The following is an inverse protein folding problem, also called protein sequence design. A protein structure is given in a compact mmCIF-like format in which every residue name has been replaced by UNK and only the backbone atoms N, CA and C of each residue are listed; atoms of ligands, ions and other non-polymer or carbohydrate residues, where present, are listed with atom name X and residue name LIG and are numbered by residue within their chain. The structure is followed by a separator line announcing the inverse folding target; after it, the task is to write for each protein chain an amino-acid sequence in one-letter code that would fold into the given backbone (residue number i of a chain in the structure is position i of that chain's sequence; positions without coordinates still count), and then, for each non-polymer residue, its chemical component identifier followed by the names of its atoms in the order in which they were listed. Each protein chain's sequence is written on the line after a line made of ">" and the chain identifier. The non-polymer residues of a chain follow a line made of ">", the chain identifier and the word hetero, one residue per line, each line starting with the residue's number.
data_IF_462197477439
#
_entry.id   IF_462197477439
#
_cell.length_a   1.000
_cell.length_b   1.000
_cell.length_c   1.000
_cell.angle_alpha   90.00
_cell.angle_beta   90.00
_cell.angle_gamma   90.00
#
_symmetry.space_group_name_H-M   'P 1'
#
loop_
_entity.id
_entity.type
_entity.pdbx_description
1 polymer ?
#
# COMPACT_ATOMS: atom_id res chain seq x y z
N UNK A 1 -11.18 -22.93 -42.00
CA UNK A 1 -9.90 -23.36 -41.26
C UNK A 1 -9.42 -22.19 -40.47
N UNK A 2 -8.75 -21.30 -41.75
CA UNK A 2 -8.15 -20.02 -41.74
C UNK A 2 -9.16 -18.90 -40.86
N UNK A 3 -10.60 -18.80 -41.24
CA UNK A 3 -11.59 -18.08 -41.00
C UNK A 3 -11.91 -18.16 -39.34
N UNK A 4 -12.20 -19.39 -38.95
CA UNK A 4 -12.16 -19.23 -37.52
C UNK A 4 -10.97 -19.39 -36.68
N UNK A 5 -9.93 -19.44 -37.09
CA UNK A 5 -8.13 -18.97 -36.43
C UNK A 5 -8.51 -17.39 -36.73
N UNK A 6 -8.60 -16.79 -37.11
CA UNK A 6 -8.85 -15.43 -37.43
C UNK A 6 -9.85 -14.95 -36.97
N UNK A 7 -11.23 -15.67 -36.41
CA UNK A 7 -11.88 -14.83 -35.65
C UNK A 7 -11.58 -15.14 -34.32
N UNK A 8 -11.14 -16.38 -33.88
CA UNK A 8 -11.01 -16.67 -32.59
C UNK A 8 -9.71 -16.09 -31.89
N UNK A 9 -8.62 -15.64 -33.00
CA UNK A 9 -7.59 -14.29 -32.51
C UNK A 9 -8.40 -13.00 -32.25
N UNK A 10 -9.29 -12.77 -32.86
CA UNK A 10 -10.11 -11.52 -32.85
C UNK A 10 -10.57 -11.29 -31.54
N UNK A 11 -11.19 -12.35 -31.33
CA UNK A 11 -11.63 -12.43 -30.07
C UNK A 11 -11.34 -12.58 -28.59
N UNK A 12 -10.09 -13.59 -28.65
CA UNK A 12 -9.35 -13.03 -27.78
C UNK A 12 -8.34 -11.65 -27.49
N UNK A 13 -8.06 -10.74 -28.56
CA UNK A 13 -7.78 -9.69 -28.55
C UNK A 13 -8.69 -8.65 -27.91
N UNK A 14 -10.29 -9.15 -28.17
CA UNK A 14 -11.13 -7.82 -27.87
C UNK A 14 -11.71 -7.88 -26.42
N UNK A 15 -11.65 -10.06 -26.05
CA UNK A 15 -11.55 -9.86 -24.44
C UNK A 15 -10.60 -9.29 -24.06
N UNK A 16 -9.22 -9.68 -23.74
CA UNK A 16 -7.84 -8.95 -23.17
C UNK A 16 -8.09 -7.52 -23.26
N UNK A 17 -8.56 -6.98 -24.12
CA UNK A 17 -8.67 -5.19 -24.33
C UNK A 17 -9.80 -4.96 -23.34
N UNK A 18 -11.27 -5.78 -23.54
CA UNK A 18 -12.19 -5.49 -22.27
C UNK A 18 -11.68 -5.97 -20.93
N UNK A 19 -11.43 -6.88 -20.86
CA UNK A 19 -10.72 -7.16 -19.63
C UNK A 19 -9.46 -5.96 -18.66
N UNK A 20 -8.90 -5.49 -19.32
CA UNK A 20 -7.56 -4.06 -19.18
C UNK A 20 -8.90 -3.22 -18.98
N UNK A 21 -9.66 -3.09 -19.87
CA UNK A 21 -10.86 -1.80 -19.62
C UNK A 21 -11.77 -1.50 -18.09
N UNK A 22 -11.74 -2.81 -17.60
CA UNK A 22 -12.73 -3.28 -17.06
C UNK A 22 -12.25 -3.29 -15.16
N UNK A 23 -10.68 -3.76 -15.18
CA UNK A 23 -9.51 -3.76 -14.38
C UNK A 23 -9.62 -1.99 -14.24
N UNK A 24 -8.91 -0.80 -15.22
CA UNK A 24 -8.78 -0.25 -15.28
C UNK A 24 -10.35 0.48 -14.14
N UNK A 25 -11.31 0.69 -14.83
CA UNK A 25 -12.77 1.01 -14.23
C UNK A 25 -12.88 0.55 -12.80
N UNK A 26 -12.50 -0.54 -12.52
CA UNK A 26 -12.36 -0.92 -11.14
C UNK A 26 -11.79 -0.25 -10.35
N UNK A 27 -9.95 -0.43 -10.90
CA UNK A 27 -9.42 0.60 -9.87
C UNK A 27 -9.74 1.77 -9.98
N UNK A 28 -10.24 2.31 -10.76
CA UNK A 28 -10.54 4.05 -10.87
C UNK A 28 -11.97 4.17 -10.04
N UNK A 29 -13.09 3.62 -9.85
CA UNK A 29 -13.89 3.35 -9.12
C UNK A 29 -13.77 3.26 -7.75
N UNK A 30 -12.34 2.02 -7.55
CA UNK A 30 -12.24 1.96 -5.87
C UNK A 30 -11.56 3.07 -5.42
N UNK A 31 -10.90 3.77 -6.13
CA UNK A 31 -9.60 5.15 -5.86
C UNK A 31 -10.77 6.49 -5.19
N UNK A 32 -11.79 6.38 -6.18
CA UNK A 32 -12.72 7.46 -6.18
C UNK A 32 -13.68 7.14 -5.16
N UNK A 33 -13.72 5.77 -4.43
CA UNK A 33 -14.69 5.61 -3.17
C UNK A 33 -13.56 5.62 -2.15
N UNK A 34 -12.64 5.48 -1.98
CA UNK A 34 -11.60 5.96 -0.53
C UNK A 34 -11.06 6.98 -0.93
N UNK A 35 -11.23 8.17 -2.25
CA UNK A 35 -11.11 9.60 -2.22
C UNK A 35 -12.72 10.25 -1.12
N UNK A 36 -13.98 9.53 -1.69
CA UNK A 36 -14.71 10.17 -1.11
C UNK A 36 -15.23 9.76 0.40
N UNK A 37 -14.71 8.51 0.76
CA UNK A 37 -14.96 8.04 2.38
C UNK A 37 -14.29 8.91 3.03
N UNK A 38 -12.89 8.98 2.86
CA UNK A 38 -11.82 9.65 3.80
C UNK A 38 -11.78 10.92 3.12
N UNK A 39 -12.59 11.69 2.56
CA UNK A 39 -12.40 13.32 1.62
C UNK A 39 -10.87 13.30 1.24
N UNK A 40 -10.32 12.61 0.94
CA UNK A 40 -9.10 12.42 0.52
C UNK A 40 -8.60 12.91 -1.23
N UNK A 41 -7.36 12.95 -1.78
CA UNK A 41 -7.10 14.19 -2.67
C UNK A 41 -6.70 12.81 -3.93
N UNK A 42 -6.74 12.38 -5.07
CA UNK A 42 -6.48 11.65 -5.46
C UNK A 42 -5.40 12.50 -6.59
N UNK A 43 -4.42 11.53 -6.35
CA UNK A 43 -3.16 11.95 -7.05
C UNK A 43 -2.44 10.80 -8.01
N UNK A 44 -2.27 11.14 -9.10
CA UNK A 44 -1.16 10.33 -9.67
C UNK A 44 0.38 10.29 -9.59
N UNK A 45 0.99 9.15 -9.72
CA UNK A 45 2.12 8.95 -9.64
C UNK A 45 3.15 9.52 -10.59
N UNK A 46 4.03 10.29 -10.44
CA UNK A 46 4.59 11.19 -11.48
C UNK A 46 6.32 10.55 -11.90
N UNK A 47 6.93 10.40 -11.19
CA UNK A 47 8.13 9.29 -10.73
C UNK A 47 8.87 8.85 -9.61
N UNK A 48 9.91 8.53 -9.59
CA UNK A 48 10.38 7.61 -9.04
C UNK A 48 11.72 8.72 -8.49
N UNK A 49 12.38 8.85 -6.89
CA UNK A 49 13.26 9.52 -7.07
C UNK A 49 14.49 8.96 -7.17
N UNK A 50 15.06 9.51 -8.05
CA UNK A 50 16.74 8.62 -8.64
C UNK A 50 17.31 8.19 -7.54
N UNK A 51 17.48 8.55 -6.19
CA UNK A 51 18.53 8.70 -5.15
C UNK A 51 17.41 7.06 -4.65
N UNK A 52 18.88 5.81 -4.57
CA UNK A 52 18.43 4.82 -4.74
C UNK A 52 18.36 4.12 -3.31
N UNK A 53 18.58 5.09 -2.24
CA UNK A 53 18.85 5.03 -0.63
C UNK A 53 17.10 4.53 -0.34
N UNK A 54 16.41 5.27 -0.72
CA UNK A 54 14.61 5.45 0.05
C UNK A 54 13.87 4.59 -0.97
N UNK A 55 12.78 3.84 -0.84
CA UNK A 55 11.97 3.66 -1.11
C UNK A 55 10.41 4.95 -1.32
N UNK A 56 10.60 5.72 -2.07
CA UNK A 56 9.49 6.67 -2.29
C UNK A 56 8.52 6.82 -3.84
N UNK A 57 7.93 7.82 -3.85
CA UNK A 57 7.34 7.86 -5.25
C UNK A 57 7.13 9.63 -4.44
N UNK A 58 6.93 10.13 -6.13
CA UNK A 58 6.78 11.36 -6.19
C UNK A 58 4.74 11.83 -7.22
N UNK A 59 4.16 12.55 -6.26
CA UNK A 59 2.79 12.57 -6.80
C UNK A 59 2.08 14.06 -7.26
N UNK A 60 1.33 14.33 -8.49
CA UNK A 60 1.46 15.21 -9.07
C UNK A 60 0.17 16.33 -7.78
N UNK A 61 0.33 16.33 -6.47
CA UNK A 61 -0.57 17.10 -5.95
C UNK A 61 0.42 17.64 -4.68
N UNK A 62 0.11 19.00 -4.56
CA UNK A 62 1.12 19.51 -3.79
C UNK A 62 0.18 20.55 -2.26
N UNK A 63 1.01 21.45 -1.88
CA UNK A 63 -0.23 22.00 -1.23
C UNK A 63 -1.11 22.97 -1.73
N UNK A 64 -0.90 23.24 -2.88
CA UNK A 64 -2.18 24.09 -3.53
C UNK A 64 -3.09 23.01 -3.56
N UNK A 65 -3.12 21.94 -3.76
CA UNK A 65 -4.12 20.65 -4.10
C UNK A 65 -4.47 20.36 -2.44
N UNK A 66 -3.87 20.92 -1.38
CA UNK A 66 -4.41 20.70 0.45
C UNK A 66 -4.00 19.56 0.60
N UNK A 67 -2.55 19.05 -0.36
CA UNK A 67 -1.74 18.13 0.67
C UNK A 67 -1.29 18.59 1.82
N UNK A 68 -0.94 17.88 2.81
CA UNK A 68 -0.27 18.23 4.17
C UNK A 68 0.83 17.04 4.05
N UNK A 69 1.84 17.39 5.41
CA UNK A 69 2.83 16.32 5.05
C UNK A 69 2.19 15.56 6.69
N UNK A 70 2.99 14.39 6.64
CA UNK A 70 2.46 13.26 7.28
C UNK A 70 1.03 12.82 7.31
N UNK A 71 0.40 13.24 6.20
CA UNK A 71 -0.86 12.42 5.87
C UNK A 71 -0.29 10.92 5.26
N UNK A 72 -1.35 9.57 5.50
CA UNK A 72 -1.55 8.55 5.09
C UNK A 72 -1.66 8.49 3.19
N UNK A 73 -0.99 7.67 2.67
CA UNK A 73 -1.45 7.65 1.42
C UNK A 73 -1.43 5.95 0.79
N UNK A 74 -3.13 5.92 0.59
CA UNK A 74 -3.83 4.75 0.34
C UNK A 74 -3.82 4.29 -1.27
N UNK A 75 -4.01 3.08 -1.84
CA UNK A 75 -4.07 2.83 -3.11
C UNK A 75 -5.22 1.54 -2.96
N UNK A 76 -6.05 0.88 -3.99
CA UNK A 76 -7.04 0.18 -4.08
C UNK A 76 -6.15 -0.92 -3.90
N UNK A 77 -6.69 -1.34 -2.11
CA UNK A 77 -6.50 -2.59 -1.64
C UNK A 77 -5.08 -2.31 -0.35
N UNK A 78 -4.80 -1.26 -0.31
CA UNK A 78 -4.32 -1.18 1.36
C UNK A 78 -3.03 0.32 1.08
N UNK A 79 -2.28 0.30 2.25
CA UNK A 79 -1.35 1.50 2.44
C UNK A 79 -0.55 1.48 1.25
N UNK A 80 -0.11 2.63 1.00
CA UNK A 80 0.96 3.18 -0.15
C UNK A 80 2.37 3.73 0.65
N UNK A 81 1.73 4.60 1.70
CA UNK A 81 2.50 5.02 2.78
C UNK A 81 2.64 6.47 3.32
N UNK A 82 3.30 7.35 3.23
CA UNK A 82 3.17 8.57 4.19
C UNK A 82 3.78 10.00 3.22
N UNK A 83 3.46 11.51 3.34
CA UNK A 83 3.86 12.31 2.58
C UNK A 83 4.97 12.91 3.59
N UNK A 84 5.85 13.03 3.18
CA UNK A 84 7.30 13.30 3.93
C UNK A 84 7.20 14.98 3.48
N UNK A 85 7.23 14.94 2.18
CA UNK A 85 7.77 16.41 1.65
C UNK A 85 6.70 16.82 0.68
N UNK A 86 6.27 18.57 0.65
CA UNK A 86 4.99 18.84 0.43
C UNK A 86 5.56 20.27 -0.49
N UNK A 87 5.95 19.99 -2.39
CA UNK A 87 5.82 21.29 -2.87
C UNK A 87 4.83 21.80 -3.00
N UNK A 88 4.63 22.81 -4.08
CA UNK A 88 3.28 23.45 -4.57
C UNK A 88 2.53 22.48 -5.19
N UNK A 89 2.82 22.51 -6.22
CA UNK A 89 2.73 20.99 -7.48
C UNK A 89 2.52 19.63 -7.04
N UNK A 90 3.48 19.05 -6.25
CA UNK A 90 3.87 17.88 -6.00
C UNK A 90 4.55 17.28 -4.75
N UNK A 91 4.18 16.59 -4.11
CA UNK A 91 4.68 15.89 -3.29
C UNK A 91 5.30 14.43 -3.35
N UNK A 92 6.02 14.25 -2.19
CA UNK A 92 6.82 13.10 -1.75
C UNK A 92 6.60 12.43 -1.20
N UNK A 93 6.05 10.64 -1.59
CA UNK A 93 5.73 9.70 -0.64
C UNK A 93 6.94 8.28 -0.46
N UNK A 94 7.10 8.62 0.91
CA UNK A 94 7.79 7.18 1.68
C UNK A 94 6.90 6.13 1.40
N UNK A 95 7.24 5.07 0.84
CA UNK A 95 6.28 3.37 0.89
C UNK A 95 6.60 3.20 1.98
N UNK A 96 5.99 2.30 2.22
CA UNK A 96 5.43 1.44 3.23
C UNK A 96 7.31 0.33 3.81
N UNK A 97 7.52 -0.03 2.58
CA UNK A 97 8.81 -0.83 2.12
C UNK A 97 10.18 -0.07 2.54
N UNK A 98 9.47 1.31 3.07
CA UNK A 98 11.60 2.08 3.08
C UNK A 98 11.77 1.60 4.58
N UNK A 99 12.92 1.93 5.04
CA UNK A 99 13.30 1.63 6.14
C UNK A 99 13.06 2.42 7.15
N UNK A 100 12.94 3.89 6.98
CA UNK A 100 12.49 5.08 7.56
C UNK A 100 10.78 4.86 7.59
N UNK A 101 10.00 3.97 7.65
CA UNK A 101 8.88 4.00 7.52
C UNK A 101 8.57 3.26 9.19
N UNK A 102 7.52 3.92 9.52
CA UNK A 102 6.74 3.07 11.15
C UNK A 102 5.32 3.57 10.85
N UNK A 103 4.45 2.30 11.27
CA UNK A 103 3.54 2.45 10.79
C UNK A 103 3.11 1.48 12.11
N UNK A 104 1.65 1.64 13.54
CA UNK A 104 1.71 0.88 14.43
C UNK A 104 0.53 0.13 13.25
N UNK A 105 0.67 -1.04 13.59
CA UNK A 105 -0.11 -2.11 13.10
C UNK A 105 -0.73 -3.28 14.38
N UNK A 106 -1.60 -3.86 13.73
CA UNK A 106 -2.69 -4.83 14.25
C UNK A 106 -2.86 -6.25 13.31
N UNK A 107 -2.38 -7.45 14.50
CA UNK A 107 -2.82 -8.51 13.15
C UNK A 107 -4.21 -8.57 13.19
N UNK A 108 -5.23 -9.04 12.63
CA UNK A 108 -6.42 -8.61 12.84
C UNK A 108 -7.16 -9.60 13.18
N UNK A 109 -6.67 -11.00 13.17
CA UNK A 109 -7.19 -12.04 13.66
C UNK A 109 -7.70 -11.89 15.43
N UNK A 110 -6.52 -11.76 15.94
CA UNK A 110 -6.19 -12.09 17.45
C UNK A 110 -5.77 -9.90 18.05
N UNK A 111 -5.88 -9.21 17.23
CA UNK A 111 -5.52 -7.69 17.82
C UNK A 111 -4.53 -7.82 18.27
N UNK A 112 -3.31 -8.42 17.68
CA UNK A 112 -2.40 -8.38 18.06
C UNK A 112 -1.29 -7.30 17.73
N UNK A 113 -0.60 -6.41 18.75
CA UNK A 113 -0.30 -5.00 18.50
C UNK A 113 1.74 -4.98 17.93
N UNK A 114 1.60 -4.25 16.90
CA UNK A 114 2.86 -4.60 16.81
C UNK A 114 3.59 -3.03 16.02
N UNK A 115 4.64 -2.73 15.39
CA UNK A 115 5.39 -1.79 14.38
C UNK A 115 5.63 -2.03 13.69
N UNK A 116 4.94 -1.92 12.45
CA UNK A 116 5.03 -2.35 10.40
C UNK A 116 6.49 -1.22 10.49
N UNK A 117 7.55 -1.99 9.74
CA UNK A 117 8.63 -0.90 9.25
C UNK A 117 8.88 -1.74 8.00
N UNK A 118 9.13 -0.88 6.91
CA UNK A 118 10.18 -1.54 5.42
C UNK A 118 11.79 -2.17 5.87
N UNK A 119 11.83 -2.67 5.12
CA UNK A 119 12.80 -3.46 4.57
C UNK A 119 13.47 -3.07 3.32
N UNK A 120 13.11 -2.90 2.58
CA UNK A 120 13.25 -2.22 1.03
C UNK A 120 12.29 -3.17 -0.10
N UNK A 121 11.79 -4.34 0.43
CA UNK A 121 11.47 -5.22 -0.58
C UNK A 121 10.18 -5.77 0.24
N UNK A 122 10.41 -6.07 1.51
CA UNK A 122 9.17 -6.61 1.77
C UNK A 122 8.81 -5.79 3.37
N UNK A 123 7.70 -6.00 4.48
CA UNK A 123 7.45 -4.83 5.76
C UNK A 123 7.59 -6.24 6.88
N UNK A 124 8.00 -5.61 7.75
CA UNK A 124 7.81 -6.36 8.86
C UNK A 124 7.71 -6.22 10.36
N UNK A 125 6.80 -6.80 10.63
CA UNK A 125 6.27 -5.80 12.10
C UNK A 125 6.72 -6.34 13.19
N UNK A 126 7.49 -5.79 14.01
CA UNK A 126 8.39 -5.92 15.01
C UNK A 126 7.27 -5.89 16.53
N UNK A 127 7.94 -6.02 17.19
CA UNK A 127 7.08 -6.05 18.82
C UNK A 127 6.09 -7.04 19.21
N UNK A 128 5.61 -8.11 18.39
CA UNK A 128 4.19 -8.91 18.46
C UNK A 128 4.58 -9.28 19.67
N UNK A 129 3.56 -9.58 21.05
CA UNK A 129 3.46 -10.26 21.92
C UNK A 129 4.09 -11.99 21.18
N UNK A 130 5.04 -12.58 22.62
CA UNK A 130 5.51 -14.11 22.05
C UNK A 130 4.86 -14.94 22.39
N UNK A 131 3.58 -14.61 23.19
CA UNK A 131 2.35 -15.60 23.20
C UNK A 131 1.27 -15.45 22.10
N UNK A 132 1.56 -14.93 21.16
CA UNK A 132 0.45 -14.51 20.43
C UNK A 132 0.38 -15.53 18.98
N UNK A 133 -0.35 -16.96 19.25
CA UNK A 133 -0.72 -18.07 17.89
C UNK A 133 -0.78 -17.01 16.76
N UNK A 134 0.08 -16.47 16.40
CA UNK A 134 0.26 -16.13 14.78
C UNK A 134 0.88 -17.32 14.00
N UNK A 135 0.18 -16.79 12.53
CA UNK A 135 0.23 -17.84 11.50
C UNK A 135 0.04 -17.38 10.04
N UNK A 136 0.75 -18.02 9.52
CA UNK A 136 1.45 -17.29 7.86
C UNK A 136 -0.10 -17.23 7.12
N UNK A 137 -0.26 -16.12 6.94
CA UNK A 137 -1.72 -16.06 5.74
C UNK A 137 -2.66 -14.71 6.90
N UNK A 138 -2.31 -14.42 8.28
CA UNK A 138 -2.73 -13.52 9.13
C UNK A 138 -2.46 -11.89 8.40
N UNK A 139 -3.61 -11.53 8.12
CA UNK A 139 -4.04 -9.96 7.64
C UNK A 139 -3.30 -8.98 8.72
N UNK A 140 -2.66 -7.64 8.45
CA UNK A 140 -2.17 -7.04 9.25
C UNK A 140 -2.89 -5.61 8.80
N UNK A 141 -2.98 -4.89 9.24
CA UNK A 141 -3.83 -3.59 9.29
C UNK A 141 -2.97 -2.76 9.99
N UNK A 142 -3.11 -1.37 9.83
CA UNK A 142 -3.34 -0.06 10.83
C UNK A 142 -3.39 -0.65 12.04
N UNK A 143 -2.63 0.15 13.00
CA UNK A 143 -3.46 0.84 14.09
C UNK A 143 -3.56 2.28 14.49
N UNK A 144 -4.29 2.50 15.24
CA UNK A 144 -4.36 3.89 15.63
C UNK A 144 -2.91 4.61 15.61
N UNK A 145 -3.21 5.20 14.90
CA UNK A 145 -1.23 6.26 14.70
C UNK A 145 -1.77 7.39 14.34
N UNK A 146 -0.57 8.62 14.02
CA UNK A 146 -0.26 9.84 13.11
C UNK A 146 -1.01 9.75 11.98
N UNK A 147 -0.63 8.94 11.22
CA UNK A 147 -0.75 9.33 9.32
C UNK A 147 -1.75 8.67 9.24
N UNK A 148 -2.29 7.37 9.25
CA UNK A 148 -3.54 6.71 9.28
C UNK A 148 -4.48 5.84 9.77
N UNK A 149 -5.86 6.10 9.24
CA UNK A 149 -7.05 5.46 10.17
C UNK A 149 -6.53 4.55 10.79
N UNK A 150 -7.00 3.59 11.31
CA UNK A 150 -6.93 2.33 11.73
C UNK A 150 -7.88 1.18 10.91
N UNK A 151 -7.34 0.22 10.89
CA UNK A 151 -7.73 -1.34 10.12
C UNK A 151 -7.65 -0.91 8.34
N UNK A 152 -6.62 -0.39 7.89
CA UNK A 152 -6.71 -0.58 6.53
C UNK A 152 -5.32 -1.81 6.48
N UNK A 153 -5.33 -2.73 5.16
CA UNK A 153 -4.54 -3.26 4.96
C UNK A 153 -3.26 -2.93 4.92
N UNK A 154 -2.19 -3.85 5.13
CA UNK A 154 -0.70 -3.06 5.05
C UNK A 154 -0.36 -4.57 4.34
N UNK A 155 -0.52 -5.72 5.03
CA UNK A 155 -0.27 -7.13 4.13
C UNK A 155 -0.30 -8.29 4.84
N UNK A 156 -0.37 -9.29 4.25
CA UNK A 156 -0.40 -10.72 4.51
C UNK A 156 1.05 -11.25 5.29
N UNK A 157 1.15 -12.06 6.67
CA UNK A 157 1.99 -12.95 6.68
C UNK A 157 2.69 -13.53 6.11
N UNK A 158 4.01 -13.66 5.55
CA UNK A 158 4.68 -14.57 5.07
C UNK A 158 5.46 -15.63 5.74
N UNK A 159 5.76 -15.01 6.58
CA UNK A 159 7.07 -15.35 7.28
C UNK A 159 6.53 -14.99 9.08
N UNK A 160 7.17 -16.18 10.22
CA UNK A 160 7.34 -15.70 11.78
C UNK A 160 8.63 -16.23 11.99
N UNK A 161 9.09 -15.19 12.56
CA UNK A 161 10.49 -14.94 13.03
C UNK A 161 10.27 -15.12 14.77
N UNK A 162 10.75 -15.92 15.85
CA UNK A 162 10.43 -16.13 16.76
C UNK A 162 12.04 -16.36 17.68
N UNK A 163 12.36 -14.97 18.11
CA UNK A 163 13.37 -14.96 18.63
C UNK A 163 13.20 -15.74 20.26
N UNK A 164 14.67 -16.71 20.75
CA UNK A 164 15.03 -17.64 21.45
C UNK A 164 15.11 -16.54 22.82
N UNK A 165 15.81 -15.53 22.49
CA UNK A 165 16.13 -14.72 23.58
C UNK A 165 14.96 -13.52 23.65
N UNK A 166 14.17 -12.86 23.07
CA UNK A 166 13.39 -12.04 22.97
C UNK A 166 12.08 -12.04 23.57
N UNK A 167 11.33 -11.18 24.24
CA UNK A 167 9.90 -11.18 24.33
C UNK A 167 9.36 -10.96 23.51
N UNK A 168 9.47 -11.51 22.14
CA UNK A 168 8.44 -10.64 21.08
C UNK A 168 9.27 -11.53 19.92
N UNK A 169 7.69 -11.37 18.84
CA UNK A 169 7.68 -11.80 18.04
C UNK A 169 7.66 -11.00 16.70
N UNK A 170 8.61 -11.18 15.35
CA UNK A 170 8.60 -10.71 14.62
C UNK A 170 7.74 -11.67 13.55
N UNK A 171 7.25 -10.65 12.48
CA UNK A 171 6.75 -11.12 11.17
C UNK A 171 7.03 -10.62 10.01
N UNK A 172 6.93 -10.99 8.66
CA UNK A 172 7.66 -10.83 7.28
C UNK A 172 6.47 -10.68 6.69
N UNK A 173 5.61 -9.48 5.91
CA UNK A 173 4.91 -9.62 5.48
C UNK A 173 4.67 -9.24 4.00
N UNK A 174 4.25 -9.67 3.21
CA UNK A 174 4.04 -9.43 1.63
C UNK A 174 2.99 -8.04 1.71
N UNK A 175 3.87 -6.59 1.05
CA UNK A 175 2.29 -5.74 0.58
C UNK A 175 1.12 -6.07 0.21
N UNK A 176 -0.35 -5.71 0.56
CA UNK A 176 -1.30 -5.56 0.17
C UNK A 176 -1.48 -5.70 -1.13
N UNK A 177 -0.39 -4.30 -1.68
CA UNK A 177 -0.84 -3.80 -3.49
C UNK A 177 0.74 -3.96 -3.64
N UNK A 178 0.66 -4.02 -5.12
CA UNK A 178 1.75 -3.88 -5.94
C UNK A 178 2.40 -2.61 -5.77
N UNK A 179 3.31 -2.33 -4.74
CA UNK A 179 4.04 -0.95 -5.28
C UNK A 179 5.32 -0.70 -6.22
N UNK A 180 5.51 -1.54 -6.98
CA UNK A 180 6.05 -1.18 -8.01
C UNK A 180 5.25 -0.74 -9.43
N UNK A 181 3.75 -0.92 -9.46
CA UNK A 181 3.37 -1.00 -10.05
C UNK A 181 1.81 0.71 -10.01
N UNK A 182 2.29 1.16 -8.96
CA UNK A 182 1.60 2.63 -8.44
C UNK A 182 1.26 3.47 -9.31
N UNK A 183 0.25 3.73 -10.24
CA UNK A 183 -0.16 4.41 -11.20
C UNK A 183 -1.22 5.76 -10.40
N UNK A 184 -2.43 5.29 -9.41
CA UNK A 184 -2.80 6.01 -8.63
C UNK A 184 -2.91 6.01 -7.27
N UNK A 185 -3.46 7.02 -6.71
CA UNK A 185 -3.34 6.96 -5.01
C UNK A 185 -4.13 8.03 -4.48
N UNK A 186 -4.74 8.12 -3.30
CA UNK A 186 -5.28 8.44 -2.55
C UNK A 186 -4.52 9.47 -1.54
N UNK A 187 -4.43 10.37 -1.46
CA UNK A 187 -4.15 11.08 -0.02
C UNK A 187 -5.13 11.25 0.63
N UNK A 188 -5.05 11.18 2.35
CA UNK A 188 -6.26 10.81 3.30
C UNK A 188 -5.45 11.70 3.98
N UNK A 189 -6.61 12.97 4.40
CA UNK A 189 -6.38 13.42 6.00
C UNK A 189 -6.62 12.39 6.59
N UNK A 190 -6.08 13.45 8.06
CA UNK A 190 -6.52 12.43 9.46
C UNK A 190 -7.42 13.76 10.24
#
# INVERSE_FOLDING_TARGET
>A
VARLRARNERLVEENDRLHELASAYKAQSGLHSIAGFYRGIEARVIGFPPENESRAVTIDKGSLAGVRADEGVLAVGGVVGRVVAVGPLSSTVVLVTDYTSRIPAVVRRGRWWGIARGNLTSVVVDYIEQDAPLQVGDVVVTGEGRSFHSGLPIGTVIQIERGNATLSQTVVLRPSIDLGALDRVVVVPK
#
